data_IF_673570227710
#
_entry.id   IF_673570227710
#
_cell.length_a   1.000
_cell.length_b   1.000
_cell.length_c   1.000
_cell.angle_alpha   90.00
_cell.angle_beta   90.00
_cell.angle_gamma   90.00
#
_symmetry.space_group_name_H-M   'P 1'
#
loop_
_entity.id
_entity.type
_entity.pdbx_description
1 polymer ?
#
# COMPACT_ATOMS: atom_id res chain seq x y z
N UNK A 1 -80.54 15.31 -32.07
CA UNK A 1 -81.54 16.12 -30.99
C UNK A 1 -80.69 17.10 -29.90
N UNK A 2 -80.49 17.77 -30.80
CA UNK A 2 -80.97 19.00 -29.95
C UNK A 2 -80.73 19.47 -28.95
N UNK A 3 -80.00 20.60 -28.76
CA UNK A 3 -80.25 21.84 -29.41
C UNK A 3 -79.48 23.41 -28.30
N UNK A 4 -79.63 24.01 -28.78
CA UNK A 4 -79.49 25.88 -27.98
C UNK A 4 -78.62 25.83 -26.69
N UNK A 5 -77.72 26.84 -26.62
CA UNK A 5 -77.56 28.35 -27.30
C UNK A 5 -78.51 29.03 -26.39
N UNK A 6 -77.38 30.31 -26.26
CA UNK A 6 -77.50 31.35 -25.34
C UNK A 6 -76.48 32.11 -24.55
N UNK A 7 -75.67 32.93 -25.04
CA UNK A 7 -75.83 34.18 -25.58
C UNK A 7 -76.22 35.45 -24.28
N UNK A 8 -75.48 36.40 -24.19
CA UNK A 8 -75.71 37.76 -24.19
C UNK A 8 -74.68 38.47 -23.05
N UNK A 9 -73.71 39.55 -23.09
CA UNK A 9 -73.54 40.75 -23.44
C UNK A 9 -73.28 41.67 -21.93
N UNK A 10 -72.52 42.22 -21.86
CA UNK A 10 -72.17 43.65 -21.82
C UNK A 10 -72.22 44.72 -20.04
N UNK A 11 -71.56 44.59 -19.44
CA UNK A 11 -70.60 46.19 -20.10
C UNK A 11 -70.11 46.61 -18.97
N UNK A 12 -68.76 47.32 -19.75
CA UNK A 12 -68.30 48.58 -18.77
C UNK A 12 -67.49 48.68 -17.87
N UNK A 13 -66.21 49.26 -17.55
CA UNK A 13 -65.63 49.70 -16.82
C UNK A 13 -66.14 50.68 -16.03
N UNK A 14 -65.49 52.17 -15.13
CA UNK A 14 -63.76 52.06 -14.91
C UNK A 14 -63.67 52.19 -12.58
N UNK A 15 -62.67 52.24 -12.79
CA UNK A 15 -62.21 53.05 -11.79
C UNK A 15 -60.84 52.31 -11.01
N UNK A 16 -59.57 52.97 -10.95
CA UNK A 16 -58.50 53.46 -10.57
C UNK A 16 -58.02 52.92 -9.19
N UNK A 17 -56.37 52.95 -9.51
CA UNK A 17 -54.97 53.06 -8.52
C UNK A 17 -55.19 52.07 -7.54
N UNK A 18 -53.67 52.05 -7.34
CA UNK A 18 -52.58 52.12 -6.45
C UNK A 18 -51.95 50.80 -6.48
N UNK A 19 -51.24 50.06 -6.84
CA UNK A 19 -49.65 50.12 -6.66
C UNK A 19 -49.24 49.52 -5.61
N UNK A 20 -48.76 48.08 -5.88
CA UNK A 20 -47.54 47.39 -5.21
C UNK A 20 -46.39 46.56 -6.08
N UNK A 21 -45.47 46.97 -6.86
CA UNK A 21 -44.98 46.14 -6.95
C UNK A 21 -44.19 45.16 -6.13
N UNK A 22 -44.58 43.80 -6.33
CA UNK A 22 -43.51 42.65 -5.74
C UNK A 22 -42.67 42.27 -6.89
N UNK A 23 -41.55 42.57 -6.45
CA UNK A 23 -40.52 42.37 -7.41
C UNK A 23 -39.85 40.10 -7.52
N UNK A 24 -40.40 40.16 -8.74
CA UNK A 24 -39.94 38.80 -9.04
C UNK A 24 -38.38 38.60 -8.59
N UNK A 25 -37.98 38.07 -7.50
CA UNK A 25 -37.00 37.57 -7.38
C UNK A 25 -36.54 35.92 -7.94
N UNK A 26 -35.72 36.24 -8.92
CA UNK A 26 -35.50 35.10 -9.81
C UNK A 26 -34.36 34.22 -8.77
N UNK A 27 -34.81 33.00 -8.34
CA UNK A 27 -34.03 32.07 -7.30
C UNK A 27 -33.34 31.54 -8.45
N UNK A 28 -32.07 31.71 -8.81
CA UNK A 28 -30.81 31.59 -9.41
C UNK A 28 -30.35 30.08 -8.22
N UNK A 29 -30.73 28.81 -8.87
CA UNK A 29 -30.36 27.86 -8.16
C UNK A 29 -28.87 27.38 -8.47
N UNK A 30 -27.54 27.22 -8.10
CA UNK A 30 -26.61 27.49 -8.05
C UNK A 30 -26.68 25.82 -8.35
N UNK A 31 -26.85 25.07 -9.23
CA UNK A 31 -26.01 23.67 -9.03
C UNK A 31 -24.77 23.33 -9.13
N UNK A 32 -24.51 23.23 -7.81
CA UNK A 32 -22.88 22.67 -7.31
C UNK A 32 -22.95 21.53 -8.05
N UNK A 33 -21.92 21.32 -9.59
CA UNK A 33 -21.96 19.86 -9.53
C UNK A 33 -20.88 19.76 -8.96
N UNK A 34 -20.84 18.69 -7.79
CA UNK A 34 -20.02 17.45 -6.62
C UNK A 34 -19.55 16.84 -8.28
N UNK A 35 -17.91 17.52 -8.39
CA UNK A 35 -17.05 16.36 -8.60
C UNK A 35 -16.17 16.01 -7.93
N UNK A 36 -16.85 14.33 -8.07
CA UNK A 36 -16.18 13.77 -7.11
C UNK A 36 -14.21 13.91 -7.82
N UNK A 37 -13.46 15.15 -6.48
CA UNK A 37 -12.23 14.99 -6.27
C UNK A 37 -11.43 13.72 -6.23
N UNK A 38 -11.11 13.28 -7.14
CA UNK A 38 -10.08 12.25 -7.35
C UNK A 38 -9.26 12.20 -6.32
N UNK A 39 -8.17 12.17 -5.68
CA UNK A 39 -7.43 12.09 -5.01
C UNK A 39 -6.16 11.91 -5.74
N UNK A 40 -5.92 13.38 -6.18
CA UNK A 40 -4.57 12.97 -6.80
C UNK A 40 -3.47 12.53 -6.38
N UNK A 41 -2.85 11.55 -7.00
CA UNK A 41 -1.59 10.48 -6.43
C UNK A 41 -0.71 11.63 -5.76
N UNK A 42 0.00 11.96 -4.79
CA UNK A 42 0.87 12.84 -4.75
C UNK A 42 2.48 12.25 -5.71
N UNK A 43 2.28 13.06 -6.43
CA UNK A 43 3.36 12.78 -7.68
C UNK A 43 4.45 13.68 -7.07
N UNK A 44 6.13 13.58 -7.95
CA UNK A 44 7.05 13.89 -7.47
C UNK A 44 7.64 13.89 -8.76
N UNK A 45 8.42 15.44 -9.27
CA UNK A 45 9.15 15.11 -10.89
C UNK A 45 10.67 15.53 -10.16
N UNK A 46 11.22 14.37 -10.20
CA UNK A 46 12.73 14.37 -10.64
C UNK A 46 13.55 14.87 -12.04
N UNK A 47 13.97 16.14 -12.53
CA UNK A 47 14.70 16.55 -13.39
C UNK A 47 15.85 15.42 -14.08
N UNK A 48 16.38 15.25 -15.14
CA UNK A 48 17.42 14.70 -15.59
C UNK A 48 18.57 15.55 -14.85
N UNK A 49 19.62 14.91 -14.44
CA UNK A 49 20.92 15.37 -14.27
C UNK A 49 21.70 16.05 -15.17
N UNK A 50 21.61 15.66 -16.18
CA UNK A 50 22.10 16.36 -17.13
C UNK A 50 21.86 17.52 -17.95
N UNK A 51 20.66 18.01 -17.03
CA UNK A 51 20.07 19.50 -17.56
C UNK A 51 19.36 19.34 -18.72
N UNK A 52 19.39 18.56 -19.94
CA UNK A 52 18.23 18.19 -21.12
C UNK A 52 16.72 18.76 -20.67
N UNK A 53 16.34 19.80 -21.44
CA UNK A 53 14.93 20.08 -21.46
C UNK A 53 14.03 18.95 -21.81
N UNK A 54 14.36 18.10 -22.74
CA UNK A 54 13.69 17.21 -23.54
C UNK A 54 14.51 15.73 -23.11
N UNK A 55 14.33 15.44 -21.90
CA UNK A 55 14.93 14.32 -21.24
C UNK A 55 13.76 13.12 -21.26
N UNK A 56 14.28 12.10 -21.93
CA UNK A 56 13.10 10.70 -21.54
C UNK A 56 12.44 10.72 -20.19
N UNK A 57 11.18 10.71 -19.67
CA UNK A 57 10.70 10.20 -18.64
C UNK A 57 10.19 9.09 -18.30
N UNK A 58 10.87 8.63 -17.11
CA UNK A 58 10.27 7.57 -16.93
C UNK A 58 9.56 7.77 -15.49
N UNK A 59 7.89 6.73 -15.87
CA UNK A 59 6.78 7.05 -15.44
C UNK A 59 6.86 5.73 -14.16
N UNK A 60 6.99 6.48 -12.43
CA UNK A 60 6.82 4.88 -11.62
C UNK A 60 5.93 4.86 -10.62
N UNK A 61 5.08 3.81 -10.75
CA UNK A 61 3.74 4.01 -9.99
C UNK A 61 4.33 3.14 -8.32
N UNK A 62 4.50 3.63 -7.36
CA UNK A 62 4.46 2.99 -5.86
C UNK A 62 4.25 3.20 -5.06
N UNK A 63 4.28 1.67 -3.95
CA UNK A 63 3.48 2.22 -2.98
C UNK A 63 4.46 2.06 -1.95
N UNK A 64 6.23 2.67 -2.10
CA UNK A 64 7.12 3.07 -1.32
C UNK A 64 6.69 4.48 -0.89
N UNK A 65 6.89 5.12 -0.41
CA UNK A 65 6.42 6.38 0.72
C UNK A 65 7.63 7.44 -0.36
N UNK A 66 7.30 8.25 -1.02
CA UNK A 66 8.07 9.04 -1.46
C UNK A 66 9.85 9.16 -1.38
N UNK A 67 9.75 9.62 0.16
CA UNK A 67 10.62 10.69 0.77
C UNK A 67 11.82 8.98 0.91
N UNK A 68 11.07 7.90 1.18
CA UNK A 68 11.76 6.11 1.44
C UNK A 68 12.43 6.11 -0.32
N UNK A 69 11.97 6.43 -1.12
CA UNK A 69 12.25 5.98 -2.46
C UNK A 69 13.28 6.99 -2.99
N UNK A 70 13.55 8.33 -2.96
CA UNK A 70 14.48 9.02 -3.70
C UNK A 70 15.88 8.24 -3.45
N UNK A 71 16.49 7.72 -2.28
CA UNK A 71 18.31 7.08 -2.44
C UNK A 71 17.39 6.03 -3.80
N UNK A 72 16.97 5.84 -4.00
CA UNK A 72 16.82 4.39 -5.57
C UNK A 72 16.74 5.59 -6.73
N UNK A 73 15.93 6.39 -6.51
CA UNK A 73 15.58 7.36 -7.88
C UNK A 73 17.32 8.33 -8.04
N UNK A 74 17.92 8.88 -6.62
CA UNK A 74 18.75 9.28 -7.05
C UNK A 74 19.94 8.16 -7.40
N UNK A 75 20.31 7.31 -7.44
CA UNK A 75 21.26 5.93 -7.26
C UNK A 75 20.52 5.70 -9.25
N UNK A 76 19.45 5.69 -9.49
CA UNK A 76 19.35 5.26 -10.64
C UNK A 76 19.75 6.60 -11.75
N UNK A 77 19.35 7.84 -11.50
CA UNK A 77 20.05 9.02 -11.97
C UNK A 77 21.35 9.19 -11.93
N UNK A 78 22.02 8.69 -11.06
CA UNK A 78 23.79 8.38 -11.40
C UNK A 78 24.14 7.83 -11.99
N UNK A 79 23.62 6.36 -12.35
CA UNK A 79 23.70 5.75 -13.58
C UNK A 79 22.97 6.36 -14.92
N UNK A 80 21.87 7.00 -14.90
CA UNK A 80 21.32 7.55 -16.68
C UNK A 80 21.06 8.92 -15.43
N UNK A 81 21.76 9.86 -16.04
CA UNK A 81 21.93 11.04 -15.93
C UNK A 81 21.21 11.88 -17.07
N UNK A 82 20.88 11.15 -18.45
CA UNK A 82 19.32 11.80 -19.02
C UNK A 82 18.37 11.09 -19.03
N UNK A 83 18.04 10.52 -17.74
CA UNK A 83 16.37 10.47 -17.64
C UNK A 83 16.00 11.02 -16.67
N UNK A 84 14.46 11.27 -16.73
CA UNK A 84 14.15 12.60 -16.02
C UNK A 84 13.29 11.32 -15.28
N UNK A 85 12.71 11.07 -13.98
CA UNK A 85 11.87 10.07 -13.07
C UNK A 85 10.85 11.39 -12.28
N UNK A 86 9.05 11.00 -12.84
CA UNK A 86 8.00 10.95 -12.37
C UNK A 86 7.62 9.63 -11.55
N UNK A 87 8.07 10.14 -9.95
CA UNK A 87 7.02 8.95 -9.31
C UNK A 87 6.01 9.43 -8.68
N UNK A 88 5.13 8.33 -8.41
CA UNK A 88 3.84 8.52 -7.65
C UNK A 88 3.27 7.59 -6.74
N UNK A 89 3.67 8.63 -5.48
CA UNK A 89 3.16 7.53 -4.58
C UNK A 89 1.40 7.24 -4.36
N UNK A 90 1.34 5.65 -4.23
CA UNK A 90 -0.17 5.38 -4.31
C UNK A 90 -0.29 3.87 -3.51
N UNK A 91 -1.55 4.05 -3.33
CA UNK A 91 -2.02 2.75 -2.32
C UNK A 91 -2.21 1.45 -3.58
N UNK A 92 -1.74 0.65 -2.50
CA UNK A 92 -1.29 -0.85 -3.60
C UNK A 92 -2.37 -1.26 -4.26
N UNK A 93 -3.73 -0.76 -3.81
CA UNK A 93 -4.92 -1.25 -5.26
C UNK A 93 -5.24 -0.43 -5.90
N UNK A 94 -4.63 1.28 -5.92
CA UNK A 94 -5.16 1.75 -6.67
C UNK A 94 -4.03 1.80 -8.12
N UNK A 95 -2.77 1.31 -7.51
CA UNK A 95 -1.46 0.78 -8.73
C UNK A 95 -2.18 -0.59 -9.56
N UNK A 96 -3.05 -1.18 -8.65
CA UNK A 96 -3.77 -2.60 -9.62
C UNK A 96 -4.55 -2.09 -10.52
N UNK A 97 -5.19 -1.20 -9.68
CA UNK A 97 -6.33 -0.53 -10.73
C UNK A 97 -6.19 0.34 -11.81
N UNK A 98 -5.42 0.96 -11.22
CA UNK A 98 -4.76 2.22 -12.50
C UNK A 98 -4.34 1.34 -13.50
N UNK A 99 -3.60 0.96 -13.48
CA UNK A 99 -2.84 -0.78 -14.54
C UNK A 99 -3.38 -0.77 -15.28
N UNK A 100 -4.57 -1.73 -15.00
CA UNK A 100 -5.76 -2.33 -15.58
C UNK A 100 -6.10 -1.21 -16.26
N UNK A 101 -6.85 -0.62 -15.65
CA UNK A 101 -8.13 0.59 -16.03
C UNK A 101 -7.47 1.05 -17.42
N UNK A 102 -6.03 1.70 -17.09
CA UNK A 102 -5.96 2.77 -18.66
C UNK A 102 -5.17 1.72 -19.44
N UNK A 103 -4.68 0.16 -19.28
CA UNK A 103 -4.05 -0.72 -20.39
C UNK A 103 -5.66 -1.49 -21.06
N UNK A 104 -6.49 -1.21 -20.46
CA UNK A 104 -7.87 -1.95 -21.06
C UNK A 104 -9.03 -0.86 -21.87
N UNK A 105 -8.17 0.81 -21.13
CA UNK A 105 -8.73 1.79 -22.21
C UNK A 105 -8.06 1.83 -23.39
N UNK A 106 -6.89 1.08 -23.51
CA UNK A 106 -6.17 1.27 -24.63
C UNK A 106 -4.99 2.14 -24.61
N UNK A 107 -5.16 2.75 -23.51
CA UNK A 107 -4.26 3.62 -22.88
C UNK A 107 -2.71 3.25 -22.94
N UNK A 108 -1.62 4.37 -22.66
CA UNK A 108 -0.68 4.23 -21.83
C UNK A 108 -0.86 4.27 -20.24
N UNK A 109 -0.17 3.42 -19.53
CA UNK A 109 0.03 3.60 -17.97
C UNK A 109 2.12 4.16 -17.76
N UNK A 110 2.38 3.48 -15.94
CA UNK A 110 3.89 3.76 -15.97
C UNK A 110 4.44 2.82 -16.75
N UNK A 111 5.67 3.26 -16.58
CA UNK A 111 7.05 2.13 -17.08
C UNK A 111 7.46 1.47 -16.56
N UNK A 112 7.31 1.29 -14.73
CA UNK A 112 7.80 0.76 -13.66
C UNK A 112 6.52 0.59 -12.72
N UNK A 113 6.19 -0.35 -12.10
CA UNK A 113 5.12 -0.75 -11.35
C UNK A 113 6.15 -1.25 -10.05
N UNK A 114 5.98 -0.79 -8.46
CA UNK A 114 6.68 -1.65 -7.45
C UNK A 114 5.74 -1.52 -6.26
N UNK A 115 4.78 -2.52 -5.76
CA UNK A 115 4.18 -2.64 -4.84
C UNK A 115 4.67 -3.73 -3.77
N UNK A 116 4.29 -3.65 -2.25
CA UNK A 116 4.21 -4.46 -1.78
C UNK A 116 3.43 -5.75 -1.44
N UNK A 117 1.50 -4.83 -1.92
CA UNK A 117 0.87 -6.55 -2.35
C UNK A 117 1.51 -7.32 -3.29
N UNK A 118 2.09 -7.93 -2.81
CA UNK A 118 2.62 -9.28 -3.92
C UNK A 118 1.65 -9.91 -4.27
N UNK A 119 0.49 -10.35 -3.98
CA UNK A 119 -0.80 -10.78 -4.47
C UNK A 119 -1.24 -10.07 -5.82
N UNK A 120 -1.37 -8.83 -5.72
CA UNK A 120 -2.25 -7.90 -7.24
C UNK A 120 -0.96 -7.65 -8.11
N UNK A 121 0.36 -7.60 -7.54
CA UNK A 121 1.50 -7.60 -9.17
C UNK A 121 1.45 -8.86 -9.12
N UNK A 122 1.36 -9.77 -8.39
CA UNK A 122 1.42 -11.52 -9.57
C UNK A 122 0.18 -11.82 -10.12
N UNK A 123 -1.01 -11.23 -9.70
CA UNK A 123 -2.25 -11.14 -10.78
C UNK A 123 -2.11 -10.20 -11.83
N UNK A 124 -1.51 -8.99 -11.81
CA UNK A 124 -1.23 -8.35 -12.97
C UNK A 124 -0.15 -9.34 -13.89
N UNK A 125 0.66 -9.58 -13.43
CA UNK A 125 1.56 -10.84 -14.13
C UNK A 125 0.92 -11.54 -15.00
N UNK A 126 -0.06 -12.63 -14.27
CA UNK A 126 -0.46 -13.37 -14.42
C UNK A 126 -1.71 -12.96 -15.55
N UNK A 127 -2.08 -12.46 -15.31
CA UNK A 127 -3.32 -11.84 -16.45
C UNK A 127 -2.91 -10.96 -17.42
N UNK A 128 -1.64 -10.74 -17.97
CA UNK A 128 -1.07 -10.27 -19.10
C UNK A 128 -0.61 -8.94 -18.97
N UNK A 129 -1.09 -8.32 -17.84
CA UNK A 129 -0.86 -6.72 -17.87
C UNK A 129 0.95 -6.25 -17.44
N UNK A 130 1.69 -7.68 -17.37
CA UNK A 130 3.39 -7.46 -17.33
C UNK A 130 4.22 -7.66 -18.04
N UNK A 131 4.93 -7.07 -19.11
CA UNK A 131 5.82 -7.36 -20.27
C UNK A 131 6.87 -8.07 -19.84
N UNK A 132 7.19 -9.21 -20.38
CA UNK A 132 8.63 -10.23 -20.15
C UNK A 132 9.50 -9.42 -20.63
N UNK A 133 10.31 -9.46 -19.32
CA UNK A 133 11.55 -8.70 -18.90
C UNK A 133 12.98 -9.79 -18.79
N UNK A 134 13.21 -10.13 -20.05
CA UNK A 134 14.57 -10.95 -20.11
C UNK A 134 15.60 -9.87 -19.40
N UNK A 135 15.78 -9.92 -18.49
CA UNK A 135 16.86 -9.45 -17.59
C UNK A 135 18.23 -10.30 -17.78
N UNK A 136 19.42 -9.76 -18.02
CA UNK A 136 20.72 -10.13 -17.54
C UNK A 136 20.87 -10.49 -16.03
N UNK A 137 20.34 -11.45 -15.49
CA UNK A 137 20.38 -12.00 -13.91
C UNK A 137 21.91 -12.24 -13.20
N UNK A 138 21.99 -12.06 -12.51
CA UNK A 138 23.48 -12.90 -11.39
C UNK A 138 23.18 -14.38 -11.16
N UNK A 139 23.89 -15.05 -11.21
CA UNK A 139 23.62 -16.38 -11.24
C UNK A 139 23.19 -16.85 -9.53
N UNK A 140 23.63 -15.91 -8.69
CA UNK A 140 23.09 -15.75 -7.20
C UNK A 140 21.69 -15.36 -7.06
N UNK A 141 21.01 -14.52 -8.20
CA UNK A 141 19.40 -14.18 -7.83
C UNK A 141 18.69 -15.42 -7.34
N UNK A 142 17.86 -15.34 -6.20
CA UNK A 142 17.21 -16.56 -5.84
C UNK A 142 16.19 -16.56 -6.85
N UNK A 143 16.17 -17.87 -7.17
CA UNK A 143 14.77 -18.37 -8.18
C UNK A 143 13.48 -18.00 -7.68
N UNK A 144 13.32 -18.52 -6.29
CA UNK A 144 11.91 -17.46 -5.96
C UNK A 144 11.40 -16.30 -6.10
N UNK A 145 12.64 -15.76 -6.36
CA UNK A 145 12.09 -13.89 -6.57
C UNK A 145 11.62 -13.74 -7.65
N UNK A 146 11.30 -14.50 -8.87
CA UNK A 146 11.34 -14.30 -9.89
C UNK A 146 10.32 -15.23 -10.84
N UNK A 147 9.14 -14.72 -10.77
CA UNK A 147 7.84 -15.40 -11.66
C UNK A 147 7.65 -14.86 -13.12
N UNK A 148 8.38 -16.02 -13.98
CA UNK A 148 8.27 -15.78 -15.57
C UNK A 148 9.03 -14.66 -16.52
N UNK A 149 9.50 -14.11 -15.66
CA UNK A 149 10.41 -12.39 -16.55
C UNK A 149 9.49 -11.73 -16.47
N UNK A 150 7.82 -11.67 -15.45
CA UNK A 150 7.14 -11.03 -15.53
C UNK A 150 6.99 -9.75 -14.27
N UNK A 151 7.45 -10.81 -13.23
CA UNK A 151 6.79 -10.18 -11.93
C UNK A 151 8.51 -10.60 -11.06
N UNK A 152 8.98 -10.06 -10.37
CA UNK A 152 10.16 -9.81 -9.97
C UNK A 152 10.33 -9.39 -8.32
N UNK A 153 10.57 -10.36 -7.46
CA UNK A 153 10.63 -9.65 -6.02
C UNK A 153 12.38 -9.05 -5.64
N UNK A 154 12.11 -7.97 -5.30
CA UNK A 154 12.52 -6.90 -4.96
C UNK A 154 13.54 -6.31 -3.69
N UNK A 155 12.71 -7.05 -2.63
CA UNK A 155 13.33 -6.52 -1.65
C UNK A 155 12.82 -8.18 -0.69
N UNK A 156 13.33 -7.70 1.24
CA UNK A 156 13.19 -9.10 1.68
C UNK A 156 12.53 -8.77 2.89
N UNK A 157 11.24 -8.27 3.26
CA UNK A 157 10.81 -7.38 4.37
C UNK A 157 10.24 -7.60 5.20
N UNK A 158 10.44 -8.18 6.48
CA UNK A 158 9.96 -8.97 8.07
C UNK A 158 8.37 -8.33 8.01
N UNK A 159 7.56 -9.17 8.79
CA UNK A 159 6.12 -8.53 9.38
C UNK A 159 6.71 -8.76 10.32
N UNK A 160 6.68 -7.23 11.47
CA UNK A 160 7.44 -6.85 12.86
C UNK A 160 6.09 -6.50 13.78
N UNK A 161 6.26 -6.43 15.16
CA UNK A 161 5.73 -6.12 15.96
C UNK A 161 6.30 -4.95 16.10
N UNK A 162 5.69 -3.53 16.46
CA UNK A 162 6.74 -2.58 16.92
C UNK A 162 5.63 -2.07 18.16
N UNK A 163 6.65 -0.95 18.78
CA UNK A 163 6.11 -1.31 20.13
C UNK A 163 7.03 0.15 20.74
N UNK A 164 6.28 0.99 21.50
CA UNK A 164 6.31 2.24 22.05
C UNK A 164 7.04 2.25 23.19
N UNK A 165 8.60 2.21 23.18
CA UNK A 165 9.79 1.76 24.20
C UNK A 165 9.45 2.33 25.77
N UNK A 166 9.02 3.80 25.87
CA UNK A 166 8.81 3.95 27.41
C UNK A 166 7.39 3.72 27.75
N UNK A 167 6.61 3.14 26.87
CA UNK A 167 5.22 2.00 27.78
C UNK A 167 5.97 0.71 28.32
N UNK A 168 6.89 0.01 27.72
CA UNK A 168 7.65 -1.11 28.56
C UNK A 168 8.54 -1.11 29.28
N UNK A 169 9.07 0.07 29.58
CA UNK A 169 10.05 0.56 30.48
C UNK A 169 10.20 -0.09 31.87
N UNK A 170 8.82 -0.96 32.65
CA UNK A 170 8.92 -2.11 33.38
C UNK A 170 8.13 -3.65 33.14
N UNK A 171 7.80 -3.68 31.94
CA UNK A 171 7.56 -4.81 31.45
C UNK A 171 8.14 -5.70 30.24
N UNK A 172 8.03 -6.67 30.16
CA UNK A 172 8.36 -7.50 28.69
C UNK A 172 7.68 -7.23 27.89
N UNK A 173 8.50 -7.07 26.46
CA UNK A 173 7.49 -6.83 24.86
C UNK A 173 7.29 -7.98 24.27
N UNK A 174 5.90 -8.46 24.44
CA UNK A 174 5.24 -9.85 23.65
C UNK A 174 6.58 -10.12 22.64
N UNK A 175 7.10 -10.93 22.20
CA UNK A 175 7.66 -11.57 21.36
C UNK A 175 7.16 -12.39 20.40
N UNK A 176 5.92 -13.23 20.81
CA UNK A 176 5.08 -14.18 19.89
C UNK A 176 3.79 -13.82 19.90
N UNK A 177 2.94 -14.64 19.07
CA UNK A 177 1.45 -14.04 19.02
C UNK A 177 1.22 -14.71 20.16
N UNK A 178 1.13 -15.89 21.03
CA UNK A 178 0.49 -15.98 22.39
C UNK A 178 0.85 -15.20 23.00
N UNK A 179 2.08 -14.38 23.16
CA UNK A 179 3.16 -13.44 23.97
C UNK A 179 2.06 -12.39 23.93
N UNK A 180 1.36 -12.09 22.66
CA UNK A 180 0.90 -10.26 22.40
C UNK A 180 -0.63 -10.99 23.22
N UNK A 181 -1.09 -11.91 23.00
CA UNK A 181 -2.51 -12.24 23.05
C UNK A 181 -2.73 -11.91 24.74
N UNK A 182 -1.57 -13.21 25.03
CA UNK A 182 -1.35 -12.82 27.22
C UNK A 182 -1.33 -11.21 27.75
N UNK A 183 -0.50 -10.12 26.32
CA UNK A 183 -0.48 -9.47 26.92
C UNK A 183 -1.68 -8.34 26.71
N UNK A 184 -2.15 -8.57 25.79
CA UNK A 184 -3.61 -7.75 25.68
C UNK A 184 -4.79 -8.20 26.89
N UNK A 185 -4.70 -9.62 27.02
CA UNK A 185 -5.52 -9.91 27.94
C UNK A 185 -5.28 -9.50 29.28
N UNK A 186 -3.92 -9.55 29.66
CA UNK A 186 -3.04 -9.20 31.36
C UNK A 186 -3.84 -8.05 31.38
N UNK A 187 -3.66 -6.73 30.49
CA UNK A 187 -3.37 -5.24 30.28
C UNK A 187 -5.02 -4.41 30.40
N UNK A 188 -6.03 -5.41 29.83
CA UNK A 188 -7.58 -5.34 29.55
C UNK A 188 -7.70 -3.76 28.88
N UNK A 189 -8.42 -2.74 30.14
CA UNK A 189 -8.96 -1.36 29.81
C UNK A 189 -7.35 -0.20 29.54
N UNK A 190 -6.22 -0.84 30.37
CA UNK A 190 -5.19 0.07 30.25
C UNK A 190 -4.19 0.27 28.34
N UNK A 191 -4.83 -0.90 27.80
CA UNK A 191 -3.89 -0.60 26.32
C UNK A 191 -5.44 -0.54 25.64
N UNK A 192 -6.62 -0.29 25.93
CA UNK A 192 -8.15 -0.45 25.20
C UNK A 192 -7.81 1.36 24.11
N UNK A 193 -8.30 1.09 23.18
CA UNK A 193 -7.89 1.96 22.31
C UNK A 193 -6.19 2.27 21.64
N UNK A 194 -5.59 1.88 22.37
CA UNK A 194 -3.91 1.88 21.83
C UNK A 194 -3.15 0.78 21.33
N UNK A 195 -3.91 0.11 20.43
CA UNK A 195 -3.41 -1.61 19.82
C UNK A 195 -4.15 -0.89 18.25
N UNK A 196 -2.89 -0.98 17.41
CA UNK A 196 -3.37 -0.85 15.72
C UNK A 196 -2.48 -2.07 15.15
N UNK A 197 -3.31 -2.23 13.97
CA UNK A 197 -2.90 -3.09 12.88
C UNK A 197 -3.41 -2.86 11.43
N UNK A 198 -2.79 -2.96 10.07
CA UNK A 198 -3.66 -2.71 9.12
C UNK A 198 -5.16 -2.96 8.68
N UNK A 199 -5.64 -1.84 8.41
CA UNK A 199 -7.07 -2.37 8.00
C UNK A 199 -6.87 -3.48 6.19
N UNK A 200 -7.12 -4.56 6.61
CA UNK A 200 -7.24 -5.39 5.63
C UNK A 200 -7.83 -5.40 4.21
N UNK A 201 -9.18 -4.37 4.23
CA UNK A 201 -9.68 -4.36 3.47
C UNK A 201 -9.64 -2.90 2.40
N UNK A 202 -8.44 -2.19 2.89
CA UNK A 202 -7.87 -1.37 2.26
C UNK A 202 -6.77 -1.06 2.03
N UNK A 203 -6.00 -1.81 2.81
CA UNK A 203 -3.83 -2.18 3.04
C UNK A 203 -4.00 -3.29 2.01
N UNK A 204 -3.55 -3.59 0.58
CA UNK A 204 -3.26 -4.48 0.11
C UNK A 204 -2.07 -5.85 0.94
N UNK A 205 -1.02 -5.17 1.52
CA UNK A 205 0.14 -5.69 2.62
C UNK A 205 -0.70 -6.01 3.47
N UNK A 206 -1.63 -5.20 4.36
CA UNK A 206 -2.78 -5.60 5.58
C UNK A 206 -3.19 -7.54 5.18
N UNK A 207 -3.67 -7.20 4.11
CA UNK A 207 -4.56 -8.53 3.55
C UNK A 207 -3.55 -9.57 2.92
N UNK A 208 -2.09 -9.40 2.69
CA UNK A 208 -1.24 -10.26 2.45
C UNK A 208 -1.05 -10.64 3.86
N UNK A 209 -0.50 -9.95 4.50
CA UNK A 209 -0.45 -10.29 5.89
C UNK A 209 -1.29 -11.59 6.47
N UNK A 210 -2.55 -11.35 6.78
CA UNK A 210 -3.60 -11.65 6.83
C UNK A 210 -3.93 -13.23 6.46
N UNK A 211 -3.51 -12.77 5.46
CA UNK A 211 -3.64 -14.06 4.25
C UNK A 211 -2.76 -15.42 5.00
N UNK A 212 -1.27 -15.02 4.97
CA UNK A 212 -0.04 -15.53 5.49
C UNK A 212 -0.33 -16.46 6.89
N UNK A 213 -0.71 -15.22 7.95
CA UNK A 213 -0.71 -15.65 8.59
C UNK A 213 -2.12 -16.68 9.37
N UNK A 214 -2.96 -16.82 8.55
CA UNK A 214 -4.01 -17.86 8.50
C UNK A 214 -3.27 -19.01 7.91
N UNK A 215 -2.52 -18.77 7.35
CA UNK A 215 -2.08 -20.26 6.50
C UNK A 215 -0.41 -21.05 7.62
N UNK A 216 -0.22 -19.73 8.49
CA UNK A 216 0.90 -20.09 9.50
C UNK A 216 0.66 -20.80 10.86
N UNK A 217 -0.66 -20.05 11.27
CA UNK A 217 -0.79 -20.14 12.51
C UNK A 217 -2.39 -20.25 12.99
N UNK A 218 -2.63 -21.75 13.24
CA UNK A 218 -4.14 -22.52 13.33
C UNK A 218 -5.08 -21.52 13.52
N UNK A 219 -4.33 -21.09 15.20
CA UNK A 219 -5.00 -20.12 15.69
C UNK A 219 -5.12 -18.64 16.05
N UNK A 220 -4.83 -17.91 14.92
CA UNK A 220 -4.79 -16.94 14.28
C UNK A 220 -5.90 -15.95 14.76
N UNK A 221 -6.90 -16.74 14.34
CA UNK A 221 -8.33 -15.79 14.92
C UNK A 221 -8.66 -15.57 16.55
N UNK A 222 -7.62 -16.33 17.37
CA UNK A 222 -8.09 -15.39 18.92
C UNK A 222 -6.63 -14.27 19.03
N UNK A 223 -6.04 -14.08 18.16
CA UNK A 223 -5.34 -12.88 18.11
C UNK A 223 -5.82 -11.67 17.65
N UNK A 224 -6.76 -12.09 17.05
CA UNK A 224 -7.96 -11.26 15.94
C UNK A 224 -8.78 -10.96 16.75
N UNK A 225 -9.27 -11.73 17.85
CA UNK A 225 -10.31 -11.72 18.61
C UNK A 225 -9.98 -10.84 19.79
N UNK A 226 -8.60 -10.93 20.37
CA UNK A 226 -7.84 -10.32 21.75
C UNK A 226 -7.90 -8.76 21.28
N UNK A 227 -7.47 -8.69 19.74
CA UNK A 227 -7.22 -7.32 19.34
C UNK A 227 -8.45 -6.29 18.97
N UNK A 228 -9.43 -7.30 18.67
CA UNK A 228 -11.18 -6.58 18.78
C UNK A 228 -11.61 -6.12 20.16
N UNK A 229 -10.89 -7.24 20.91
CA UNK A 229 -11.33 -7.06 22.78
C UNK A 229 -10.74 -5.60 23.02
N UNK A 230 -9.46 -5.41 22.76
CA UNK A 230 -8.82 -4.63 22.92
C UNK A 230 -8.93 -3.03 21.75
N UNK A 231 -10.34 -3.03 21.48
CA UNK A 231 -9.96 -1.79 20.40
C UNK A 231 -9.31 -1.21 20.00
N UNK A 232 -8.63 -2.63 18.66
CA UNK A 232 -7.56 -1.92 18.08
C UNK A 232 -7.93 -1.13 16.93
N UNK A 233 -7.26 -0.15 16.69
CA UNK A 233 -7.11 1.02 15.49
C UNK A 233 -6.65 0.10 14.38
N UNK A 234 -7.52 0.67 12.83
CA UNK A 234 -7.23 -0.42 11.82
C UNK A 234 -6.69 1.09 10.47
N UNK A 235 -5.27 1.14 10.19
CA UNK A 235 -5.08 1.71 9.26
C UNK A 235 -4.55 0.96 7.54
N UNK A 236 -4.49 2.05 6.81
CA UNK A 236 -4.15 1.44 5.40
C UNK A 236 -2.66 1.57 5.04
N UNK A 237 -1.90 2.29 5.84
CA UNK A 237 0.10 2.96 5.93
C UNK A 237 0.31 2.28 7.01
N UNK A 238 1.64 1.54 6.64
CA UNK A 238 2.30 2.04 7.98
C UNK A 238 3.23 3.15 8.16
N UNK A 239 3.65 4.13 7.72
CA UNK A 239 3.55 5.19 8.27
C UNK A 239 2.31 5.90 9.17
N UNK A 240 1.30 5.93 9.10
CA UNK A 240 -0.20 6.13 9.56
C UNK A 240 0.37 5.30 10.71
N UNK A 241 0.16 4.28 11.45
CA UNK A 241 0.85 3.53 12.52
C UNK A 241 2.00 3.81 13.17
N UNK A 242 3.16 3.67 12.48
CA UNK A 242 4.45 4.27 13.28
C UNK A 242 4.38 5.78 13.91
N UNK A 243 4.06 6.78 12.97
CA UNK A 243 3.80 8.36 14.24
C UNK A 243 3.23 8.21 14.74
N UNK A 244 1.67 7.31 15.31
CA UNK A 244 0.99 6.78 16.41
C UNK A 244 2.11 6.07 17.56
N UNK A 245 2.61 4.99 16.83
CA UNK A 245 3.74 4.40 18.31
C UNK A 245 5.01 5.75 18.39
N UNK A 246 5.66 6.18 17.91
CA UNK A 246 6.46 7.07 17.96
C UNK A 246 5.90 8.14 18.97
N UNK A 247 4.98 9.05 18.98
CA UNK A 247 4.27 9.95 19.85
C UNK A 247 3.56 8.95 21.29
N UNK A 248 3.51 7.68 21.28
CA UNK A 248 3.32 7.20 22.40
C UNK A 248 1.70 7.14 22.55
N UNK A 249 0.52 7.28 21.41
CA UNK A 249 -0.15 7.40 20.89
C UNK A 249 -0.63 5.70 20.79
N UNK A 250 -0.56 4.48 20.22
CA UNK A 250 0.01 3.45 20.40
C UNK A 250 0.96 3.02 21.18
N UNK A 251 0.42 1.51 22.00
CA UNK A 251 1.50 1.39 22.51
C UNK A 251 2.26 -0.02 21.69
N UNK A 252 1.41 -0.68 20.74
CA UNK A 252 1.57 -1.73 20.08
C UNK A 252 0.99 -1.87 18.86
N UNK A 253 1.80 -1.97 17.34
CA UNK A 253 1.90 -2.31 15.97
C UNK A 253 1.55 -3.97 16.15
N UNK A 254 0.59 -4.65 15.45
CA UNK A 254 1.04 -5.77 14.94
C UNK A 254 1.61 -5.89 13.60
N UNK A 255 1.66 -7.25 13.37
CA UNK A 255 2.29 -6.79 11.70
C UNK A 255 2.62 -5.72 10.88
N UNK A 256 3.87 -5.26 11.27
CA UNK A 256 4.33 -3.91 10.43
C UNK A 256 5.33 -4.09 9.58
N UNK A 257 5.23 -3.47 8.28
CA UNK A 257 6.33 -3.58 7.70
C UNK A 257 7.85 -3.56 8.26
N UNK A 258 8.61 -4.21 8.35
CA UNK A 258 9.86 -4.28 9.01
C UNK A 258 10.98 -2.82 8.38
N UNK A 259 11.06 -2.52 6.95
CA UNK A 259 11.51 -1.36 6.36
C UNK A 259 10.98 -0.38 6.77
N UNK A 260 10.00 -0.03 7.24
CA UNK A 260 9.03 1.11 7.38
C UNK A 260 9.39 1.23 9.60
N UNK A 261 9.39 0.42 9.55
CA UNK A 261 9.90 0.52 11.17
C UNK A 261 11.25 0.64 11.48
N UNK A 262 12.36 0.37 10.52
CA UNK A 262 13.52 0.41 10.95
C UNK A 262 13.83 1.92 10.40
N UNK A 263 13.43 2.46 9.26
CA UNK A 263 13.33 3.77 9.34
C UNK A 263 12.77 4.41 10.33
N UNK A 264 11.43 4.44 10.92
CA UNK A 264 11.06 4.97 12.01
C UNK A 264 11.65 5.07 13.34
N UNK A 265 12.27 3.87 13.33
CA UNK A 265 13.29 3.95 14.82
C UNK A 265 14.38 4.36 15.03
N UNK A 266 15.20 4.41 13.52
CA UNK A 266 16.03 5.92 13.42
C UNK A 266 16.11 6.83 13.83
N UNK A 267 14.95 7.42 13.16
CA UNK A 267 15.09 9.04 13.54
C UNK A 267 13.43 9.16 15.07
N UNK A 268 13.70 8.29 15.38
CA UNK A 268 12.83 8.21 16.41
C UNK A 268 12.78 6.95 17.57
N UNK A 269 13.88 7.33 18.62
CA UNK A 269 14.63 6.77 19.58
C UNK A 269 13.31 5.84 20.17
N UNK A 270 11.64 6.20 20.68
CA UNK A 270 11.14 5.69 21.67
C UNK A 270 10.34 4.47 20.62
N UNK A 271 10.49 4.13 19.70
CA UNK A 271 10.12 3.26 18.48
C UNK A 271 11.14 2.20 18.70
N UNK A 272 10.48 0.98 18.94
CA UNK A 272 10.70 -0.22 19.16
C UNK A 272 10.43 -1.27 18.28
N UNK A 273 11.45 -2.68 17.72
CA UNK A 273 10.96 -3.32 16.82
C UNK A 273 11.41 -5.01 17.52
N UNK A 274 10.20 -5.75 17.46
CA UNK A 274 10.20 -7.44 17.60
C UNK A 274 9.86 -8.09 16.02
N UNK A 275 11.10 -8.80 16.05
CA UNK A 275 10.49 -9.63 15.16
C UNK A 275 10.13 -11.23 15.40
N UNK A 276 8.81 -11.29 14.96
CA UNK A 276 8.11 -12.57 16.44
C UNK A 276 9.06 -14.04 16.45
N UNK A 277 9.39 -14.67 17.21
CA UNK A 277 9.87 -15.57 17.23
C UNK A 277 9.42 -17.17 17.24
N UNK A 278 7.69 -17.09 16.88
CA UNK A 278 7.09 -17.83 16.41
C UNK A 278 7.26 -18.39 15.24
N UNK A 279 7.12 -17.19 14.36
CA UNK A 279 7.07 -17.45 13.11
C UNK A 279 7.18 -15.76 12.14
N UNK A 280 8.19 -15.41 11.35
CA UNK A 280 7.88 -14.13 10.88
C UNK A 280 7.88 -14.34 9.47
N UNK A 281 6.93 -13.84 9.46
CA UNK A 281 6.43 -13.96 7.80
C UNK A 281 7.56 -12.93 7.12
N UNK A 282 7.90 -12.93 5.98
CA UNK A 282 8.64 -11.77 4.62
C UNK A 282 7.93 -11.88 3.22
N UNK A 283 7.62 -10.59 3.41
CA UNK A 283 7.43 -9.84 1.93
C UNK A 283 8.03 -9.73 0.86
N UNK A 284 7.87 -9.91 -0.21
CA UNK A 284 8.57 -8.71 -1.28
C UNK A 284 8.06 -8.15 -2.13
N UNK A 285 8.62 -6.48 -1.99
CA UNK A 285 8.05 -5.49 -2.74
C UNK A 285 8.10 -6.09 -4.25
N UNK A 286 7.40 -6.75 -5.65
CA UNK A 286 7.29 -6.36 -6.37
C UNK A 286 7.71 -5.90 -7.26
N UNK A 287 8.54 -5.79 -8.58
CA UNK A 287 8.40 -4.63 -9.10
C UNK A 287 8.50 -5.40 -10.48
N UNK A 288 7.70 -4.95 -12.05
CA UNK A 288 7.30 -5.41 -13.21
C UNK A 288 7.45 -3.74 -13.97
N UNK A 289 7.71 -4.30 -15.15
CA UNK A 289 7.05 -3.41 -16.12
C UNK A 289 5.79 -3.86 -16.90
N UNK A 290 4.71 -2.72 -17.16
CA UNK A 290 3.42 -2.64 -17.55
C UNK A 290 3.59 -3.39 -19.10
N UNK A 291 2.42 -3.70 -19.02
CA UNK A 291 2.14 -4.18 -20.42
C UNK A 291 2.00 -2.60 -21.81
N UNK A 292 1.12 -2.18 -21.33
CA UNK A 292 0.64 -1.02 -21.34
C UNK A 292 1.97 0.86 -21.85
N UNK A 293 3.13 0.28 -20.70
CA UNK A 293 4.08 1.18 -20.50
C UNK A 293 4.38 2.20 -21.92
N UNK A 294 4.14 3.02 -21.45
CA UNK A 294 4.52 4.39 -22.05
C UNK A 294 6.39 3.90 -22.84
N UNK A 295 7.33 3.94 -21.73
CA UNK A 295 8.32 3.78 -22.59
C UNK A 295 9.23 2.58 -21.69
N UNK A 296 8.88 1.65 -22.19
CA UNK A 296 9.52 0.19 -21.62
C UNK A 296 10.99 0.36 -20.90
N UNK A 297 11.31 0.41 -21.94
CA UNK A 297 12.94 0.43 -22.19
C UNK A 297 13.48 1.25 -20.82
N UNK A 298 12.98 2.18 -20.19
CA UNK A 298 13.22 2.85 -18.81
C UNK A 298 12.68 2.18 -17.99
N UNK A 299 11.50 1.33 -18.33
CA UNK A 299 11.08 0.55 -16.82
C UNK A 299 12.03 -0.25 -16.74
N UNK A 300 12.30 -1.15 -17.65
CA UNK A 300 13.16 -2.18 -17.85
C UNK A 300 14.68 -1.85 -17.45
N UNK A 301 15.48 -0.67 -17.37
CA UNK A 301 16.42 0.04 -17.01
C UNK A 301 16.29 -0.06 -15.64
N UNK A 302 14.96 0.15 -15.17
CA UNK A 302 14.99 1.00 -13.89
C UNK A 302 14.96 -0.42 -13.10
N UNK A 303 14.17 -1.67 -13.49
CA UNK A 303 14.60 -2.67 -13.11
C UNK A 303 15.96 -3.54 -13.27
N UNK A 304 16.41 -3.12 -13.66
CA UNK A 304 17.61 -3.94 -14.06
C UNK A 304 18.74 -3.12 -12.93
N UNK A 305 18.45 -1.85 -12.74
CA UNK A 305 19.16 -1.13 -11.69
C UNK A 305 19.00 -1.68 -10.29
N UNK A 306 17.45 -1.69 -9.83
CA UNK A 306 16.88 -2.24 -8.96
C UNK A 306 17.53 -4.12 -8.56
N UNK A 307 17.60 -4.67 -9.55
CA UNK A 307 18.42 -6.19 -9.65
C UNK A 307 20.24 -6.16 -9.41
N UNK A 308 20.61 -4.82 -9.45
CA UNK A 308 22.20 -4.65 -9.77
C UNK A 308 22.66 -4.97 -8.37
N UNK A 309 24.16 -5.01 -8.27
CA UNK A 309 24.52 -5.36 -6.58
C UNK A 309 24.57 -3.64 -6.44
N UNK A 310 24.69 -2.61 -7.00
CA UNK A 310 24.45 -1.35 -6.75
C UNK A 310 23.27 -1.25 -5.83
N UNK A 311 22.05 -1.39 -6.67
CA UNK A 311 20.31 -0.71 -6.39
C UNK A 311 20.23 -1.85 -4.83
N UNK A 312 20.79 -2.48 -4.79
CA UNK A 312 20.78 -3.49 -3.90
C UNK A 312 21.36 -3.33 -2.41
N UNK A 313 22.37 -2.85 -2.54
CA UNK A 313 23.14 -2.09 -1.86
C UNK A 313 22.42 -0.56 -1.20
N UNK A 314 22.11 0.01 -2.02
CA UNK A 314 21.39 1.81 -1.83
C UNK A 314 20.09 1.26 -1.26
N UNK A 315 19.53 0.29 -1.44
CA UNK A 315 18.21 -0.58 -0.73
C UNK A 315 18.52 -1.00 0.48
N UNK A 316 19.52 -1.41 1.06
CA UNK A 316 19.99 -1.89 2.24
C UNK A 316 20.44 -1.19 3.45
N UNK A 317 21.32 -0.24 2.48
CA UNK A 317 21.90 0.87 3.40
C UNK A 317 21.10 2.48 3.34
N UNK A 318 20.75 3.11 2.41
CA UNK A 318 20.00 4.27 2.54
C UNK A 318 18.35 3.92 2.82
N UNK A 319 17.88 2.84 2.24
CA UNK A 319 16.41 2.41 2.66
C UNK A 319 16.00 1.72 3.58
N UNK A 320 16.87 1.29 4.60
CA UNK A 320 16.83 0.34 5.36
C UNK A 320 15.83 -1.07 5.05
N UNK A 321 15.85 -1.27 3.34
CA UNK A 321 15.48 -2.36 3.45
C UNK A 321 16.03 -3.80 2.94
N UNK A 322 15.85 -5.15 3.57
CA UNK A 322 16.74 -5.48 3.30
C UNK A 322 17.08 -6.51 1.64
N UNK A 323 18.08 -6.04 1.57
CA UNK A 323 18.69 -6.96 0.02
C UNK A 323 18.42 -8.22 -0.01
N UNK A 324 17.43 -8.78 -0.99
CA UNK A 324 17.17 -9.93 -1.69
C UNK A 324 19.05 -10.72 -1.92
N UNK A 325 19.50 -9.60 -3.22
CA UNK A 325 20.49 -10.08 -3.59
C UNK A 325 21.57 -10.60 -2.95
N UNK A 326 21.90 -11.95 -2.67
CA UNK A 326 23.12 -12.46 -1.83
C UNK A 326 24.63 -12.02 -1.91
N UNK A 327 24.90 -11.10 -3.15
CA UNK A 327 26.05 -10.39 -3.39
C UNK A 327 26.22 -9.16 -2.06
N UNK A 328 24.96 -9.00 -1.97
CA UNK A 328 25.60 -7.46 -0.96
C UNK A 328 24.96 -8.19 0.68
N UNK A 329 26.28 -7.79 0.97
CA UNK A 329 26.80 -7.72 2.99
C UNK A 329 26.28 -6.81 3.58
N UNK A 330 26.18 -6.66 4.49
CA UNK A 330 25.54 -6.18 5.62
C UNK A 330 24.61 -6.90 6.62
N UNK A 331 24.25 -5.49 7.49
CA UNK A 331 23.04 -5.86 8.44
C UNK A 331 21.56 -6.18 7.88
N UNK A 332 21.40 -5.39 6.87
CA UNK A 332 19.97 -5.16 5.99
C UNK A 332 20.12 -6.17 4.64
N UNK A 333 20.09 -7.39 5.04
CA UNK A 333 20.02 -8.80 4.04
C UNK A 333 19.04 -9.46 4.26
N UNK A 334 18.62 -10.14 3.01
CA UNK A 334 17.79 -11.90 3.53
C UNK A 334 19.03 -12.50 3.99
N UNK A 335 20.06 -12.69 4.00
CA UNK A 335 21.09 -13.80 4.18
C UNK A 335 21.18 -13.69 6.64
N UNK A 336 21.56 -12.07 6.29
CA UNK A 336 21.55 -11.98 7.88
C UNK A 336 19.94 -12.27 8.68
N UNK A 337 19.11 -12.17 7.82
CA UNK A 337 17.87 -12.34 9.05
C UNK A 337 17.53 -13.82 8.57
N UNK A 338 17.78 -14.51 7.42
CA UNK A 338 18.05 -16.17 7.58
C UNK A 338 19.44 -16.30 8.56
N UNK A 339 19.82 -15.99 9.03
CA UNK A 339 20.92 -16.36 9.92
C UNK A 339 20.22 -16.04 11.56
N UNK A 340 19.60 -14.63 11.43
CA UNK A 340 18.83 -14.60 12.80
C UNK A 340 17.99 -15.31 13.62
N UNK A 341 16.84 -15.48 11.86
CA UNK A 341 15.52 -16.04 12.52
C UNK A 341 15.28 -17.72 12.08
N UNK A 342 16.43 -18.23 11.03
CA UNK A 342 16.54 -19.74 10.36
C UNK A 342 15.33 -20.13 10.62
N UNK A 343 14.69 -21.16 10.84
CA UNK A 343 13.87 -22.22 10.59
C UNK A 343 12.00 -21.39 11.46
N UNK A 344 12.24 -20.00 11.80
CA UNK A 344 10.83 -19.42 11.70
C UNK A 344 10.90 -18.18 10.77
N UNK A 345 11.68 -18.39 10.21
CA UNK A 345 11.26 -17.33 9.06
C UNK A 345 10.32 -18.34 7.96
N UNK A 346 9.49 -17.36 7.32
CA UNK A 346 8.40 -17.69 6.16
C UNK A 346 8.34 -16.59 4.99
N UNK A 347 9.39 -16.74 4.12
CA UNK A 347 9.51 -16.19 3.21
C UNK A 347 8.51 -16.75 2.15
N UNK A 348 7.21 -15.19 1.84
CA UNK A 348 6.52 -15.64 1.10
C UNK A 348 6.99 -16.05 -0.66
N UNK A 349 6.99 -16.48 -1.44
CA UNK A 349 7.68 -17.01 -2.64
C UNK A 349 6.53 -16.34 -3.84
N UNK A 350 7.19 -15.70 -4.65
CA UNK A 350 6.36 -15.26 -5.74
C UNK A 350 6.09 -16.37 -6.95
N UNK A 351 4.62 -16.46 -6.86
CA UNK A 351 4.23 -17.82 -6.88
C UNK A 351 2.70 -17.83 -7.58
N UNK A 352 1.79 -18.50 -8.19
CA UNK A 352 0.23 -18.48 -8.48
C UNK A 352 -0.27 -18.71 -6.71
N UNK A 353 0.44 -19.11 -6.46
CA UNK A 353 -0.41 -19.18 -4.86
C UNK A 353 -0.43 -17.98 -3.85
N UNK A 354 -0.09 -16.86 -4.30
CA UNK A 354 -0.63 -15.91 -3.91
C UNK A 354 -1.96 -15.18 -4.19
N UNK A 355 -2.39 -15.35 -5.60
CA UNK A 355 -3.92 -15.35 -6.45
C UNK A 355 -5.12 -16.34 -5.51
N UNK A 356 -4.30 -17.26 -4.79
CA UNK A 356 -5.66 -17.93 -3.92
C UNK A 356 -6.83 -17.01 -2.87
N UNK A 357 -6.19 -16.06 -2.59
CA UNK A 357 -6.97 -15.31 -1.48
C UNK A 357 -7.42 -13.81 -2.40
N UNK A 358 -7.08 -14.04 -3.97
CA UNK A 358 -7.73 -12.73 -4.47
C UNK A 358 -9.23 -13.30 -5.21
N UNK A 359 -9.34 -15.04 -4.85
CA UNK A 359 -10.91 -14.99 -5.37
C UNK A 359 -11.60 -14.44 -4.80
N UNK A 360 -12.42 -14.05 -5.58
CA UNK A 360 -13.66 -12.84 -4.82
C UNK A 360 -14.08 -13.54 -3.55
N UNK A 361 -14.41 -14.92 -3.88
CA UNK A 361 -15.65 -15.31 -3.00
C UNK A 361 -14.46 -15.71 -1.56
N UNK A 362 -13.42 -16.48 -1.56
CA UNK A 362 -12.43 -16.74 -1.10
C UNK A 362 -11.74 -15.02 0.14
N UNK A 363 -11.60 -14.04 -0.37
CA UNK A 363 -11.43 -12.58 -0.31
C UNK A 363 -12.22 -12.26 0.39
N UNK A 364 -13.65 -12.56 0.38
CA UNK A 364 -14.86 -11.67 0.38
C UNK A 364 -15.05 -12.63 2.28
N UNK A 365 -15.40 -13.85 2.09
CA UNK A 365 -15.16 -14.25 3.39
C UNK A 365 -14.06 -14.50 4.33
N UNK A 366 -12.81 -13.90 3.87
CA UNK A 366 -11.66 -13.54 5.09
C UNK A 366 -11.76 -12.42 5.49
N UNK A 367 -12.53 -11.56 4.85
CA UNK A 367 -12.84 -10.44 5.33
C UNK A 367 -14.31 -10.26 6.10
N UNK A 368 -15.18 -10.88 6.33
CA UNK A 368 -16.28 -10.86 6.85
C UNK A 368 -16.09 -11.69 7.85
N UNK A 369 -15.28 -12.83 7.74
CA UNK A 369 -14.83 -13.25 9.09
C UNK A 369 -13.83 -12.40 9.74
N UNK A 370 -12.98 -11.97 9.56
CA UNK A 370 -12.35 -10.63 9.81
C UNK A 370 -13.23 -9.63 10.89
N UNK A 371 -13.87 -8.70 10.13
CA UNK A 371 -14.45 -7.95 10.38
C UNK A 371 -15.77 -8.55 11.48
N UNK A 372 -16.19 -9.78 11.20
CA UNK A 372 -16.59 -10.47 12.68
C UNK A 372 -16.11 -10.76 13.78
N UNK A 373 -14.87 -11.34 13.86
CA UNK A 373 -14.37 -11.46 15.06
C UNK A 373 -14.00 -10.11 15.23
N UNK A 374 -13.29 -9.18 14.64
CA UNK A 374 -13.01 -7.76 15.50
C UNK A 374 -14.22 -7.22 16.34
N UNK A 375 -15.55 -6.99 16.05
CA UNK A 375 -17.00 -6.72 16.00
C UNK A 375 -17.62 -7.90 17.85
N UNK A 376 -16.91 -9.12 17.62
CA UNK A 376 -17.50 -9.86 18.46
C UNK A 376 -17.22 -9.80 20.06
N UNK A 377 -16.48 -8.78 20.28
CA UNK A 377 -16.17 -8.49 21.50
C UNK A 377 -16.56 -7.19 22.35
#
# INVERSE_FOLDING_TARGET
MADRRGSLRRALAPFCRLGHCYGMRRIFILLLAFWPGFALADQTFYPAKSGRAEAPVLTVYSSLDEPLAQPMIRGFQEANPDVAVRYEDMLTGEIYDRIVGETDAGGKTADFAFSSAMDLQVKLSNDGYAQVSNLPMSAAWPKWANWRNTAYALTFEPAVFVYHKPSFAHEQVPSSRAEFVDYLKRKGNAVYGRISTYDIERSGVGFLFMARDQEQFGDIWSVIGAMGAAGVKLYSTSSAILERVADGRFVLGYNILGSYAADWASRHPDVGIVLPKDYTVVMSRIGLVPQAAAEPELGRRYLAFFMSKEGQTVMARELQIPAVSPEVAGENTANTLQELLGAQLRPVPVSPGLMVYLDQVKRARLIAHWNEVLRAQ
#
